data_IF_896199566367
#
_entry.id   IF_896199566367
#
_cell.length_a   1.000
_cell.length_b   1.000
_cell.length_c   1.000
_cell.angle_alpha   90.00
_cell.angle_beta   90.00
_cell.angle_gamma   90.00
#
_symmetry.space_group_name_H-M   'P 1'
#
loop_
_entity.id
_entity.type
_entity.pdbx_description
1 polymer ?
#
# COMPACT_ATOMS: atom_id res chain seq x y z
N UNK A 1 -0.20 -16.83 6.37
CA UNK A 1 -0.31 -17.13 5.33
C UNK A 1 -2.09 -16.75 4.78
N UNK A 2 -2.04 -16.37 3.54
CA UNK A 2 -3.28 -16.09 2.64
C UNK A 2 -3.25 -16.22 1.23
N UNK A 3 -4.14 -16.35 0.32
CA UNK A 3 -4.21 -16.36 -0.93
C UNK A 3 -4.44 -14.97 -1.31
N UNK A 4 -3.52 -14.82 -2.31
CA UNK A 4 -2.96 -13.15 -3.44
C UNK A 4 -4.61 -13.09 -3.33
N UNK A 5 -6.31 -13.49 -3.97
CA UNK A 5 -6.94 -13.46 -4.20
C UNK A 5 -7.85 -12.52 -2.73
N UNK A 6 -7.68 -13.25 -1.94
CA UNK A 6 -8.30 -13.13 -0.67
C UNK A 6 -7.77 -11.23 -0.42
N UNK A 7 -6.64 -10.90 -0.14
CA UNK A 7 -6.22 -9.77 -0.41
C UNK A 7 -6.91 -8.27 -1.45
N UNK A 8 -6.57 -8.94 -2.28
CA UNK A 8 -7.55 -8.32 -3.55
C UNK A 8 -8.63 -7.89 -3.15
N UNK A 9 -9.82 -9.52 -2.67
CA UNK A 9 -11.00 -9.26 -2.61
C UNK A 9 -11.46 -8.16 -1.09
N UNK A 10 -10.07 -8.33 -0.25
CA UNK A 10 -10.59 -7.47 0.61
C UNK A 10 -10.24 -5.94 0.57
N UNK A 11 -9.08 -5.81 -0.20
CA UNK A 11 -8.81 -4.17 -1.16
C UNK A 11 -10.25 -4.21 -1.94
N UNK A 12 -11.04 -4.81 -2.93
CA UNK A 12 -12.21 -4.64 -3.75
C UNK A 12 -13.46 -4.13 -2.30
N UNK A 13 -13.35 -4.68 -1.80
CA UNK A 13 -14.44 -4.51 -0.01
C UNK A 13 -14.36 -3.27 0.10
N UNK A 14 -13.09 -3.45 1.21
CA UNK A 14 -12.54 -1.91 1.10
C UNK A 14 -13.37 -0.47 0.67
N UNK A 15 -12.77 -0.75 -0.93
CA UNK A 15 -13.02 0.40 -1.78
C UNK A 15 -14.78 0.66 -2.09
N UNK A 16 -15.67 -0.34 -1.62
CA UNK A 16 -16.92 -0.18 -2.36
C UNK A 16 -16.47 -1.15 -4.13
N UNK A 17 -16.34 -1.38 -4.14
CA UNK A 17 -15.65 -2.38 -5.69
C UNK A 17 -16.75 -3.55 -5.54
N UNK A 18 -17.28 -4.16 -6.29
CA UNK A 18 -17.74 -5.50 -6.64
C UNK A 18 -16.94 -6.44 -6.97
N UNK A 19 -16.86 -7.12 -5.86
CA UNK A 19 -15.94 -8.91 -5.96
C UNK A 19 -16.53 -9.36 -6.83
N UNK A 20 -15.28 -9.74 -7.67
CA UNK A 20 -15.46 -9.50 -9.37
C UNK A 20 -15.17 -8.56 -10.45
N UNK A 21 -14.48 -7.52 -9.93
CA UNK A 21 -13.93 -6.35 -10.88
C UNK A 21 -12.69 -7.23 -11.72
N UNK A 22 -13.25 -7.68 -12.58
CA UNK A 22 -12.04 -8.31 -13.33
C UNK A 22 -10.89 -7.49 -13.92
N UNK A 23 -11.12 -6.05 -14.39
CA UNK A 23 -10.26 -5.08 -14.47
C UNK A 23 -9.30 -5.17 -13.16
N UNK A 24 -9.46 -5.05 -12.00
CA UNK A 24 -9.00 -4.83 -10.73
C UNK A 24 -7.58 -5.80 -11.14
N UNK A 25 -8.47 -7.14 -10.82
CA UNK A 25 -7.76 -8.33 -10.88
C UNK A 25 -6.73 -8.79 -11.23
N UNK A 26 -7.04 -8.36 -12.69
CA UNK A 26 -5.77 -8.50 -14.27
C UNK A 26 -4.78 -7.53 -13.82
N UNK A 27 -5.43 -6.10 -13.74
CA UNK A 27 -4.20 -5.16 -13.27
C UNK A 27 -3.46 -5.59 -12.20
N UNK A 28 -4.09 -6.37 -10.86
CA UNK A 28 -3.13 -6.60 -9.72
C UNK A 28 -2.13 -7.67 -9.94
N UNK A 29 -2.58 -8.80 -10.62
CA UNK A 29 -1.69 -10.33 -10.95
C UNK A 29 -0.45 -9.72 -12.07
N UNK A 30 -1.25 -8.49 -12.66
CA UNK A 30 -0.13 -8.75 -14.05
C UNK A 30 1.06 -7.39 -13.58
N UNK A 31 0.65 -6.70 -11.83
CA UNK A 31 1.75 -5.46 -12.34
C UNK A 31 2.39 -5.64 -11.05
N UNK A 32 1.63 -6.70 -9.98
CA UNK A 32 2.35 -7.08 -8.75
C UNK A 32 3.60 -7.48 -8.49
N UNK A 33 4.58 -7.02 -8.12
CA UNK A 33 6.13 -6.88 -7.47
C UNK A 33 5.94 -6.74 -6.08
N UNK A 34 7.40 -7.57 -5.43
CA UNK A 34 7.98 -7.89 -4.04
C UNK A 34 9.03 -7.15 -4.01
N UNK A 35 8.50 -5.57 -3.71
CA UNK A 35 9.90 -4.82 -3.34
C UNK A 35 10.81 -5.20 -2.26
N UNK A 36 12.34 -5.27 -2.54
CA UNK A 36 13.41 -5.56 -1.68
C UNK A 36 13.74 -3.78 -1.35
N UNK A 37 12.66 -3.45 -0.11
CA UNK A 37 13.20 -2.42 0.59
C UNK A 37 14.44 -2.43 2.13
N UNK A 38 14.95 -3.80 1.91
CA UNK A 38 16.04 -3.51 2.79
C UNK A 38 17.02 -4.91 2.85
N UNK A 39 16.24 -6.02 2.54
CA UNK A 39 17.13 -7.41 2.50
C UNK A 39 16.34 -8.75 1.28
N UNK A 40 16.47 -9.65 0.93
CA UNK A 40 15.86 -10.36 0.05
C UNK A 40 13.99 -10.76 0.94
N UNK A 41 13.07 -11.05 0.10
CA UNK A 41 12.04 -11.39 0.88
C UNK A 41 11.84 -12.81 0.52
N UNK A 42 12.60 -13.57 1.87
CA UNK A 42 12.83 -14.90 2.14
C UNK A 42 11.31 -15.71 2.11
N UNK A 43 9.84 -14.78 2.21
CA UNK A 43 9.13 -15.46 2.31
C UNK A 43 8.34 -15.05 1.22
N UNK A 44 8.32 -14.35 0.31
CA UNK A 44 7.47 -14.06 -0.95
C UNK A 44 8.31 -14.25 -2.13
N UNK A 45 9.48 -14.97 -2.41
CA UNK A 45 10.56 -14.54 -3.08
C UNK A 45 9.82 -15.47 -4.68
N UNK A 46 9.00 -16.41 -4.44
CA UNK A 46 7.98 -17.16 -5.20
C UNK A 46 7.22 -16.27 -6.29
N UNK A 47 6.80 -15.14 -5.85
CA UNK A 47 6.20 -14.58 -6.39
C UNK A 47 6.74 -12.68 -7.09
N UNK A 48 8.13 -13.14 -6.65
CA UNK A 48 8.92 -11.86 -7.44
C UNK A 48 8.76 -11.93 -9.09
N UNK A 49 8.51 -10.53 -9.67
CA UNK A 49 8.52 -10.23 -10.87
C UNK A 49 9.96 -10.61 -11.69
N UNK A 50 10.37 -11.66 -12.08
CA UNK A 50 11.71 -12.16 -12.70
C UNK A 50 12.20 -10.97 -13.67
N UNK A 51 11.33 -10.36 -14.32
CA UNK A 51 11.41 -8.99 -15.23
C UNK A 51 12.18 -7.64 -14.12
N UNK A 52 11.99 -7.81 -13.32
CA UNK A 52 12.17 -6.80 -12.68
C UNK A 52 13.54 -6.24 -11.86
N UNK A 53 14.34 -5.55 -12.53
CA UNK A 53 15.54 -5.74 -11.21
C UNK A 53 16.02 -3.92 -10.99
N UNK A 54 17.01 -4.22 -10.55
CA UNK A 54 17.67 -2.94 -9.55
C UNK A 54 17.67 -1.64 -9.94
N UNK A 55 17.84 -1.96 -11.47
CA UNK A 55 18.67 -0.83 -11.98
C UNK A 55 17.80 -0.50 -13.38
N UNK A 56 16.73 -1.05 -13.62
CA UNK A 56 15.37 -1.14 -14.32
C UNK A 56 13.83 -0.18 -13.78
N UNK A 57 13.57 0.11 -14.88
CA UNK A 57 12.14 0.54 -14.75
C UNK A 57 11.38 0.13 -14.91
N UNK A 58 9.98 -0.25 -13.75
CA UNK A 58 9.00 -1.19 -13.77
C UNK A 58 8.21 -2.14 -14.83
N UNK A 59 8.29 -3.29 -15.48
CA UNK A 59 7.67 -3.78 -16.29
C UNK A 59 6.86 -4.87 -15.66
N UNK A 60 5.85 -4.86 -16.61
CA UNK A 60 4.45 -5.92 -16.35
C UNK A 60 4.77 -6.94 -16.41
N UNK A 61 4.48 -7.66 -15.82
CA UNK A 61 4.60 -9.44 -16.12
C UNK A 61 4.26 -9.76 -17.35
N UNK A 62 4.86 -11.00 -17.81
CA UNK A 62 4.27 -11.61 -19.11
C UNK A 62 2.97 -12.23 -19.14
N UNK A 63 3.11 -13.57 -18.16
CA UNK A 63 2.28 -13.93 -17.09
C UNK A 63 2.15 -13.65 -16.44
N UNK A 64 0.71 -13.19 -15.96
CA UNK A 64 -0.05 -12.58 -14.40
C UNK A 64 0.22 -13.52 -13.64
N UNK A 65 -0.05 -13.48 -12.50
CA UNK A 65 -0.18 -14.12 -11.24
C UNK A 65 -1.73 -14.53 -11.28
N UNK A 66 -1.88 -15.95 -10.77
CA UNK A 66 -3.50 -16.50 -10.96
C UNK A 66 -4.22 -16.12 -9.45
N UNK A 67 -3.60 -15.52 -8.90
CA UNK A 67 -4.41 -15.13 -7.45
C UNK A 67 -4.08 -16.54 -6.48
N UNK A 68 -4.23 -17.48 -6.89
CA UNK A 68 -3.98 -18.65 -6.02
C UNK A 68 -2.38 -18.56 -5.23
N UNK A 69 -1.65 -17.86 -5.72
CA UNK A 69 -0.11 -17.70 -4.80
C UNK A 69 -0.68 -17.22 -3.21
N UNK A 70 0.85 -18.29 -2.73
CA UNK A 70 0.28 -17.79 -1.07
C UNK A 70 1.11 -16.81 -0.81
N UNK A 71 0.39 -15.91 0.03
CA UNK A 71 1.08 -14.33 0.65
C UNK A 71 1.72 -14.95 1.82
N UNK A 72 2.50 -14.75 2.10
CA UNK A 72 3.56 -14.78 3.58
C UNK A 72 3.97 -13.39 4.27
N UNK A 73 4.07 -13.77 5.71
CA UNK A 73 4.00 -12.39 6.55
C UNK A 73 2.82 -11.85 7.13
N UNK A 74 2.75 -11.23 8.67
CA UNK A 74 2.00 -11.07 9.23
C UNK A 74 1.45 -9.45 8.50
N UNK A 75 2.52 -8.89 8.47
CA UNK A 75 2.16 -7.36 8.06
C UNK A 75 2.81 -6.86 7.22
N UNK A 76 2.43 -6.99 6.21
CA UNK A 76 2.27 -6.21 4.75
C UNK A 76 1.72 -5.10 4.37
N UNK A 77 2.31 -4.33 3.40
CA UNK A 77 1.60 -3.29 2.56
C UNK A 77 1.56 -3.26 1.15
N UNK A 78 0.49 -3.94 0.30
CA UNK A 78 -0.20 -3.34 -0.91
C UNK A 78 -0.24 -1.55 -1.62
N UNK A 79 1.11 -1.52 -1.96
CA UNK A 79 0.85 -0.20 -3.02
C UNK A 79 0.87 0.28 -4.08
N UNK A 80 0.15 1.31 -4.40
CA UNK A 80 0.26 2.12 -5.77
C UNK A 80 0.41 2.81 -5.99
N UNK A 81 1.56 3.61 -6.98
CA UNK A 81 2.30 4.39 -7.31
C UNK A 81 1.43 5.06 -8.59
N UNK A 82 1.64 6.69 -8.56
CA UNK A 82 1.14 7.21 -9.72
C UNK A 82 2.16 7.47 -10.87
N UNK A 83 3.09 6.89 -10.62
CA UNK A 83 4.06 7.19 -11.62
C UNK A 83 4.83 6.15 -12.37
N UNK A 84 4.34 4.91 -11.97
CA UNK A 84 4.52 3.39 -13.06
C UNK A 84 2.87 2.93 -12.66
N UNK A 85 2.63 1.80 -13.35
CA UNK A 85 1.56 0.94 -12.91
C UNK A 85 1.79 -0.22 -11.84
N UNK A 86 2.88 -0.45 -11.01
CA UNK A 86 3.54 -1.05 -10.77
C UNK A 86 2.66 -1.00 -9.33
N UNK A 87 2.40 -2.64 -8.45
CA UNK A 87 1.83 -2.95 -7.61
C UNK A 87 2.42 -3.36 -6.58
N UNK A 88 3.58 -3.06 -5.68
CA UNK A 88 4.13 -3.34 -4.87
C UNK A 88 4.20 -3.99 -3.66
N UNK A 89 3.96 -5.27 -3.25
CA UNK A 89 4.06 -5.91 -1.67
C UNK A 89 4.99 -5.79 -0.96
N UNK A 90 4.82 -4.93 -0.02
CA UNK A 90 6.23 -4.74 0.94
C UNK A 90 6.10 -5.77 2.26
N UNK A 91 6.84 -6.53 2.85
CA UNK A 91 6.95 -6.99 3.94
C UNK A 91 7.50 -5.91 5.11
N UNK A 92 6.40 -6.21 6.25
CA UNK A 92 7.25 -5.34 7.22
C UNK A 92 7.54 -6.57 8.61
N UNK A 93 8.64 -5.97 9.54
CA UNK A 93 8.94 -7.09 10.78
C UNK A 93 7.76 -6.73 11.99
N UNK A 94 7.13 -5.86 12.32
CA UNK A 94 5.92 -6.01 12.93
C UNK A 94 4.90 -4.87 12.63
N UNK A 95 3.69 -4.91 13.92
CA UNK A 95 2.66 -3.76 13.28
C UNK A 95 3.31 -2.08 13.69
N UNK A 96 4.48 -2.07 14.26
CA UNK A 96 4.95 -0.38 14.62
C UNK A 96 6.12 -0.06 13.48
N UNK A 97 6.20 -1.02 12.60
CA UNK A 97 6.91 -0.97 11.48
C UNK A 97 6.49 -0.52 10.28
N UNK A 98 5.13 -1.31 10.12
CA UNK A 98 4.05 -1.33 8.90
C UNK A 98 3.70 0.24 9.37
N UNK A 99 3.46 0.38 10.47
CA UNK A 99 2.36 2.12 11.03
C UNK A 99 3.70 2.79 10.53
N UNK A 100 4.96 3.20 11.33
CA UNK A 100 5.94 3.81 11.07
C UNK A 100 6.36 3.83 9.09
N UNK A 101 6.13 3.10 8.32
CA UNK A 101 6.20 3.08 7.04
C UNK A 101 5.41 3.85 6.26
N UNK A 102 3.84 3.68 6.81
CA UNK A 102 1.99 4.26 6.61
C UNK A 102 2.22 5.46 6.49
N UNK A 103 3.01 6.13 7.56
CA UNK A 103 3.15 7.72 7.89
C UNK A 103 4.37 7.91 7.36
N UNK A 104 5.44 7.54 7.00
CA UNK A 104 6.84 8.04 6.13
C UNK A 104 6.37 8.71 5.32
N UNK A 105 7.45 9.59 5.15
CA UNK A 105 7.56 10.49 3.49
C UNK A 105 7.63 9.28 2.57
N UNK A 106 7.19 8.00 2.65
CA UNK A 106 7.43 7.10 1.45
C UNK A 106 5.99 6.14 1.47
N UNK A 107 4.90 6.67 2.86
CA UNK A 107 3.93 5.92 2.66
C UNK A 107 2.65 6.80 2.48
N UNK A 108 1.38 6.84 2.94
CA UNK A 108 0.72 7.24 2.50
C UNK A 108 0.23 9.07 2.17
N UNK A 109 0.94 9.93 3.03
CA UNK A 109 1.58 11.01 2.78
C UNK A 109 2.49 11.28 1.54
N UNK A 110 3.01 10.60 0.89
CA UNK A 110 3.66 10.71 -0.40
C UNK A 110 3.18 10.89 -1.68
N UNK A 111 3.32 12.25 -2.20
CA UNK A 111 2.36 12.51 -3.09
C UNK A 111 2.38 11.68 -4.38
N UNK A 112 3.28 11.01 -5.00
CA UNK A 112 3.42 10.31 -5.69
C UNK A 112 2.91 8.50 -5.45
N UNK A 113 2.30 8.16 -4.25
CA UNK A 113 1.38 6.85 -4.03
C UNK A 113 -0.07 7.25 -4.18
N UNK A 114 -0.78 6.67 -4.56
CA UNK A 114 -1.90 6.81 -4.96
C UNK A 114 -3.07 5.94 -4.16
N UNK A 115 -2.28 5.30 -3.17
CA UNK A 115 -2.86 3.93 -2.55
C UNK A 115 -1.97 3.42 -1.80
N UNK A 116 -2.09 2.86 -0.67
CA UNK A 116 -1.50 2.16 0.25
C UNK A 116 -2.99 1.39 1.05
N UNK A 117 -2.69 -0.03 1.37
CA UNK A 117 -3.35 -1.14 2.15
C UNK A 117 -2.34 -1.68 2.91
N UNK A 118 -2.74 -1.43 4.26
CA UNK A 118 -2.23 -2.24 5.23
C UNK A 118 -2.81 -3.56 5.47
N UNK A 119 -2.37 -5.29 4.93
CA UNK A 119 -2.48 -6.24 5.41
C UNK A 119 -2.07 -6.86 6.68
N UNK A 120 -2.80 -7.25 7.59
CA UNK A 120 -2.47 -7.76 9.13
C UNK A 120 -2.92 -8.91 8.95
N UNK A 121 -2.29 -9.97 9.16
CA UNK A 121 -2.25 -11.34 9.57
C UNK A 121 -3.08 -11.72 7.91
N UNK A 122 -2.87 -11.24 6.54
CA UNK A 122 -3.75 -12.07 5.36
C UNK A 122 -5.48 -10.99 5.43
N UNK A 123 -5.24 -10.21 6.17
CA UNK A 123 -6.80 -9.68 6.47
C UNK A 123 -6.58 -7.87 5.71
N UNK A 124 -6.80 -7.54 4.84
CA UNK A 124 -6.57 -6.03 4.75
C UNK A 124 -7.16 -4.99 5.72
N UNK A 125 -6.94 -4.16 6.30
CA UNK A 125 -7.30 -3.33 7.74
C UNK A 125 -7.48 -2.00 7.22
N UNK A 126 -8.77 -1.47 7.60
CA UNK A 126 -8.81 -0.39 7.11
C UNK A 126 -7.82 0.48 8.05
N UNK A 127 -7.71 2.31 7.85
CA UNK A 127 -7.32 3.05 8.88
C UNK A 127 -6.87 4.31 8.41
N UNK A 128 -6.91 5.04 9.41
CA UNK A 128 -7.07 6.80 8.67
C UNK A 128 -5.64 6.86 9.41
N UNK A 129 -4.89 7.78 8.93
CA UNK A 129 -4.05 8.38 9.11
C UNK A 129 -4.20 10.22 9.39
N UNK A 130 -3.47 10.41 10.71
CA UNK A 130 -3.60 11.38 11.15
C UNK A 130 -2.58 12.43 11.26
N UNK A 131 -2.68 14.03 11.65
CA UNK A 131 -1.72 14.53 11.67
C UNK A 131 -1.77 15.77 12.25
N UNK A 132 -0.26 16.72 13.24
CA UNK A 132 -1.10 17.94 13.79
C UNK A 132 -0.65 19.41 12.42
N UNK A 133 -2.27 19.91 12.64
CA UNK A 133 -2.20 21.25 11.63
C UNK A 133 -2.63 22.17 12.62
N UNK A 134 -1.66 22.91 12.84
CA UNK A 134 -2.32 24.61 13.52
C UNK A 134 -2.72 24.17 15.31
N UNK A 135 -1.96 23.11 15.83
CA UNK A 135 -2.47 22.98 16.97
C UNK A 135 -3.80 21.71 17.54
N UNK A 136 -4.39 21.44 15.75
CA UNK A 136 -5.27 20.21 15.73
C UNK A 136 -4.89 19.01 15.37
N UNK A 137 -5.73 18.25 15.37
CA UNK A 137 -5.36 16.58 14.65
C UNK A 137 -6.16 16.64 13.74
N UNK A 138 -5.87 16.24 12.30
CA UNK A 138 -6.29 16.75 11.27
C UNK A 138 -6.63 14.86 10.31
N UNK A 139 -7.55 14.49 9.80
CA UNK A 139 -7.44 13.29 9.09
C UNK A 139 -6.82 14.08 7.97
N UNK A 140 -5.96 12.74 7.52
CA UNK A 140 -5.19 12.81 5.94
C UNK A 140 -6.67 12.48 5.10
N UNK A 141 -6.24 13.31 4.15
CA UNK A 141 -7.66 13.06 3.05
C UNK A 141 -6.60 13.22 1.75
N UNK A 142 -6.45 12.07 0.86
CA UNK A 142 -5.20 12.08 -0.25
C UNK A 142 -6.57 12.75 -1.78
N UNK A 143 -7.22 13.06 -1.46
CA UNK A 143 -8.58 13.53 -2.77
C UNK A 143 -7.52 14.78 -2.17
N UNK A 144 -7.80 15.69 -0.93
CA UNK A 144 -7.64 16.55 -0.60
C UNK A 144 -6.05 17.20 -1.00
N UNK A 145 -4.94 16.58 -0.54
CA UNK A 145 -3.94 16.13 -1.06
C UNK A 145 -3.96 16.40 -2.77
N UNK A 146 -3.98 15.94 -3.65
CA UNK A 146 -4.48 15.93 -5.04
C UNK A 146 -4.93 17.65 -5.58
N UNK A 147 -5.99 17.56 -4.60
CA UNK A 147 -6.79 18.88 -4.86
C UNK A 147 -6.05 19.79 -4.97
N UNK A 148 -5.16 19.64 -3.73
CA UNK A 148 -3.97 21.04 -3.29
C UNK A 148 -3.34 20.96 -4.31
N UNK A 149 -2.48 20.17 -4.78
CA UNK A 149 -1.84 19.81 -5.95
C UNK A 149 -1.66 20.16 -7.18
N UNK A 150 -2.81 20.10 -7.85
CA UNK A 150 -3.72 20.43 -8.78
C UNK A 150 -3.96 22.26 -8.70
N UNK A 151 -4.98 22.50 -7.97
CA UNK A 151 -5.35 24.02 -7.74
C UNK A 151 -4.05 24.58 -7.74
N UNK A 152 -3.73 25.17 -8.50
CA UNK A 152 -2.87 26.48 -8.78
C UNK A 152 -2.50 27.45 -7.39
N UNK A 153 -1.90 26.43 -6.65
CA UNK A 153 -0.87 27.05 -5.56
C UNK A 153 0.14 26.33 -5.65
N UNK A 154 1.83 27.03 -5.94
CA UNK A 154 2.97 26.26 -6.07
C UNK A 154 2.96 25.29 -4.41
N UNK A 155 3.70 24.74 -4.80
CA UNK A 155 4.15 23.06 -3.69
C UNK A 155 4.53 24.16 -2.22
N UNK A 156 4.87 25.29 -2.42
CA UNK A 156 5.79 26.02 -1.35
C UNK A 156 5.06 26.42 -0.22
N UNK A 157 3.58 25.87 -0.53
CA UNK A 157 2.75 26.50 1.01
C UNK A 157 2.12 25.17 1.83
N UNK A 158 3.03 23.72 1.12
CA UNK A 158 1.80 22.75 2.08
C UNK A 158 2.40 22.77 3.09
N UNK A 159 1.90 23.10 4.37
CA UNK A 159 2.60 22.82 6.04
C UNK A 159 3.07 21.03 5.98
N UNK A 160 4.21 21.15 6.50
CA UNK A 160 4.24 20.09 6.85
C UNK A 160 3.79 19.31 7.36
N UNK A 161 3.45 17.89 7.39
CA UNK A 161 2.61 16.87 8.34
C UNK A 161 3.39 16.56 9.21
N UNK A 162 3.01 17.35 10.09
CA UNK A 162 4.02 16.83 11.50
C UNK A 162 3.39 15.97 12.41
N UNK A 163 3.62 15.29 13.40
CA UNK A 163 3.16 14.75 14.68
C UNK A 163 2.04 13.03 13.52
N UNK A 164 2.56 12.96 12.78
CA UNK A 164 2.13 11.75 12.18
C UNK A 164 1.58 10.18 13.28
N UNK A 165 0.00 9.98 13.27
CA UNK A 165 -0.24 8.65 13.81
C UNK A 165 -1.04 7.89 12.84
N UNK A 166 -1.36 6.64 12.97
CA UNK A 166 -1.95 5.32 12.55
C UNK A 166 -3.45 5.31 13.77
N UNK A 167 -4.27 5.49 13.17
CA UNK A 167 -5.52 5.39 13.87
C UNK A 167 -6.09 3.83 12.81
N UNK A 168 -6.03 2.77 13.47
CA UNK A 168 -7.36 1.43 12.76
C UNK A 168 -8.61 1.72 12.96
N UNK A 169 -9.38 1.35 11.67
CA UNK A 169 -10.97 1.49 12.00
C UNK A 169 -11.52 0.43 13.34
N UNK A 170 -10.80 -0.59 13.21
CA UNK A 170 -11.12 -1.87 14.17
C UNK A 170 -9.33 -1.97 14.81
N UNK A 171 -9.59 -2.32 16.04
CA UNK A 171 -8.52 -2.76 16.55
C UNK A 171 -7.62 -4.09 16.05
N UNK A 172 -6.28 -3.66 15.21
CA UNK A 172 -6.37 -4.71 14.51
C UNK A 172 -5.87 -6.20 15.40
N UNK A 173 -6.37 -7.44 15.09
CA UNK A 173 -6.52 -8.54 15.83
C UNK A 173 -5.14 -8.78 16.93
N UNK A 174 -4.99 -8.01 18.08
CA UNK A 174 -4.19 -9.00 19.04
C UNK A 174 -3.64 -10.93 19.23
N UNK A 175 -3.12 -10.98 18.48
CA UNK A 175 -3.33 -12.76 18.65
C UNK A 175 -2.19 -12.54 20.01
N UNK A 176 -2.38 -14.42 20.65
CA UNK A 176 -1.87 -13.99 21.80
C UNK A 176 0.04 -14.30 22.10
#
# INVERSE_FOLDING_TARGET
MVQLSEIVDGVLTLTGRSAGDSAFYQFVYKNLDVRRVQQPPAENAHIVNPLNNEMGGFKAREVPLTGAEQIYGDYLTLQFGTHDDAVYLLNHASLDDLEKQLISDGGVFNPFVDWIYAVIRGRVQKYSAIFQQDGQSVVFSKDAQFACAYGNKGSSDLKPYIDRQIEWSDPPETGP
#
